data_IF_991929875796
#
_entry.id   IF_991929875796
#
_cell.length_a   1.000
_cell.length_b   1.000
_cell.length_c   1.000
_cell.angle_alpha   90.00
_cell.angle_beta   90.00
_cell.angle_gamma   90.00
#
_symmetry.space_group_name_H-M   'P 1'
#
loop_
_entity.id
_entity.type
_entity.pdbx_description
1 polymer ?
#
# COMPACT_ATOMS: atom_id res chain seq x y z
N UNK A 1 -61.33 2.38 32.50
CA UNK A 1 -60.27 2.36 32.67
C UNK A 1 -59.21 1.70 32.32
N UNK A 2 -58.68 2.14 30.93
CA UNK A 2 -57.37 1.26 30.54
C UNK A 2 -56.04 2.30 30.86
N UNK A 3 -55.45 1.37 31.31
CA UNK A 3 -53.83 2.44 31.69
C UNK A 3 -53.13 2.06 30.89
N UNK A 4 -52.61 2.77 29.82
CA UNK A 4 -51.32 2.80 28.77
C UNK A 4 -50.09 3.04 29.37
N UNK A 5 -49.43 2.02 29.41
CA UNK A 5 -48.33 2.15 29.93
C UNK A 5 -47.37 2.39 28.67
N UNK A 6 -46.64 3.64 28.43
CA UNK A 6 -45.44 3.80 27.58
C UNK A 6 -44.20 3.51 28.23
N UNK A 7 -43.25 2.59 27.66
CA UNK A 7 -42.17 2.06 27.60
C UNK A 7 -41.14 3.26 26.99
N UNK A 8 -40.10 3.85 27.81
CA UNK A 8 -39.24 4.62 27.26
C UNK A 8 -38.09 3.43 26.82
N UNK A 9 -37.54 3.59 25.65
CA UNK A 9 -36.74 2.88 25.78
C UNK A 9 -35.17 3.75 25.28
N UNK A 10 -34.51 3.63 26.14
CA UNK A 10 -32.96 4.58 26.66
C UNK A 10 -32.18 3.87 25.78
N UNK A 11 -31.84 4.44 24.71
CA UNK A 11 -30.80 3.90 23.48
C UNK A 11 -29.78 4.85 24.27
N UNK A 12 -28.80 4.31 24.78
CA UNK A 12 -27.32 4.33 25.28
C UNK A 12 -26.59 4.71 23.85
N UNK A 13 -26.04 5.49 23.55
CA UNK A 13 -24.77 5.81 22.35
C UNK A 13 -23.90 5.67 22.82
N UNK A 14 -22.62 4.42 22.98
CA UNK A 14 -21.46 4.75 23.50
C UNK A 14 -20.42 5.38 22.49
N UNK A 15 -20.13 6.73 22.73
CA UNK A 15 -19.36 7.50 21.73
C UNK A 15 -18.01 7.17 22.12
N UNK A 16 -17.11 6.28 21.47
CA UNK A 16 -15.34 5.80 21.51
C UNK A 16 -15.03 6.96 21.36
N UNK A 17 -14.31 7.50 22.42
CA UNK A 17 -13.47 8.42 22.29
C UNK A 17 -12.02 7.62 22.27
N UNK A 18 -11.77 7.66 21.14
CA UNK A 18 -9.94 7.25 20.69
C UNK A 18 -9.10 8.25 20.99
N UNK A 19 -8.91 8.17 22.22
CA UNK A 19 -7.43 9.26 22.45
C UNK A 19 -6.24 8.98 22.25
N UNK A 20 -6.41 9.54 20.34
CA UNK A 20 -4.86 9.31 19.81
C UNK A 20 -3.96 10.26 20.06
N UNK A 21 -2.98 9.86 20.79
CA UNK A 21 -1.69 10.92 21.04
C UNK A 21 -1.52 11.52 19.28
N UNK A 22 -1.48 13.00 19.46
CA UNK A 22 -1.07 13.98 18.44
C UNK A 22 0.17 13.47 18.16
N UNK A 23 0.69 13.08 17.33
CA UNK A 23 2.43 13.67 16.99
C UNK A 23 2.31 14.68 16.21
N UNK A 24 3.47 15.05 16.52
CA UNK A 24 3.70 16.76 16.18
C UNK A 24 3.87 16.60 14.50
N UNK A 25 2.47 16.82 13.37
CA UNK A 25 2.82 16.92 11.96
C UNK A 25 3.43 17.79 11.60
N UNK A 26 4.86 17.72 10.61
CA UNK A 26 5.58 18.05 9.92
C UNK A 26 4.78 19.21 9.30
N UNK A 27 5.23 20.86 9.68
CA UNK A 27 4.46 21.84 8.83
C UNK A 27 4.86 21.60 7.58
N UNK A 28 5.43 21.31 7.07
CA UNK A 28 6.21 21.45 5.84
C UNK A 28 5.71 20.44 4.70
N UNK A 29 4.67 19.05 5.12
CA UNK A 29 3.98 17.96 4.72
C UNK A 29 2.77 18.29 3.56
N UNK A 30 2.77 19.47 4.73
CA UNK A 30 0.92 19.68 3.88
C UNK A 30 0.49 21.00 2.90
N UNK A 31 1.83 21.47 2.57
CA UNK A 31 1.90 22.76 1.39
C UNK A 31 1.61 22.26 0.43
N UNK A 32 2.16 20.77 0.14
CA UNK A 32 2.01 20.20 -1.19
C UNK A 32 1.04 19.37 -1.70
N UNK A 33 -0.09 18.98 -1.16
CA UNK A 33 -1.12 18.43 -0.90
C UNK A 33 -2.46 19.12 -0.48
N UNK A 34 -3.32 19.60 -1.06
CA UNK A 34 -4.16 20.04 -0.84
C UNK A 34 -5.37 19.22 -0.26
N UNK A 35 -6.42 20.10 0.65
CA UNK A 35 -7.46 18.52 1.14
C UNK A 35 -8.79 18.59 0.16
N UNK A 36 -8.46 18.98 -1.05
CA UNK A 36 -9.55 18.31 -2.29
C UNK A 36 -8.73 17.01 -3.13
N UNK A 37 -7.86 16.37 -2.54
CA UNK A 37 -7.75 14.63 -2.69
C UNK A 37 -9.21 13.90 -1.96
N UNK A 38 -9.91 13.49 -3.19
CA UNK A 38 -11.31 13.09 -2.88
C UNK A 38 -11.08 11.61 -2.62
N UNK A 39 -10.14 10.71 -2.90
CA UNK A 39 -10.19 8.96 -3.03
C UNK A 39 -10.59 8.98 -1.54
N UNK A 40 -12.04 8.90 -1.21
CA UNK A 40 -12.21 8.44 0.53
C UNK A 40 -11.13 7.42 0.94
N UNK A 41 -11.06 7.43 2.01
CA UNK A 41 -10.33 6.84 2.81
C UNK A 41 -11.57 5.56 3.34
N UNK A 42 -12.10 4.69 3.28
CA UNK A 42 -13.48 4.26 3.67
C UNK A 42 -12.63 2.92 5.05
N UNK A 43 -13.91 2.40 5.74
CA UNK A 43 -13.80 1.60 6.91
C UNK A 43 -13.21 0.63 6.46
N UNK A 44 -12.01 -0.09 7.43
CA UNK A 44 -11.31 -1.74 6.75
C UNK A 44 -12.80 -2.41 7.30
N UNK A 45 -13.06 -3.13 5.96
CA UNK A 45 -13.92 -4.58 6.51
C UNK A 45 -13.61 -5.69 7.53
N UNK A 46 -14.26 -6.02 8.74
CA UNK A 46 -14.08 -6.98 9.97
C UNK A 46 -12.61 -7.63 9.25
N UNK A 47 -12.52 -8.70 8.52
CA UNK A 47 -11.27 -9.44 7.80
C UNK A 47 -10.00 -8.62 7.80
N UNK A 48 -10.41 -7.63 7.11
CA UNK A 48 -8.85 -6.64 6.92
C UNK A 48 -8.74 -6.10 8.56
N UNK A 49 -9.59 -5.71 9.11
CA UNK A 49 -8.93 -5.46 10.39
C UNK A 49 -8.35 -6.82 11.59
N UNK A 50 -9.18 -7.70 11.59
CA UNK A 50 -8.44 -8.99 11.23
C UNK A 50 -7.45 -9.12 11.11
N UNK A 51 -6.88 -9.37 10.20
CA UNK A 51 -5.86 -9.48 8.95
C UNK A 51 -4.61 -8.71 9.49
N UNK A 52 -4.91 -6.78 9.66
CA UNK A 52 -4.23 -6.12 10.06
C UNK A 52 -3.54 -6.98 11.57
N UNK A 53 -4.10 -7.08 12.24
CA UNK A 53 -3.84 -7.49 13.47
C UNK A 53 -2.82 -8.75 13.72
N UNK A 54 -3.40 -9.79 13.18
CA UNK A 54 -2.64 -10.78 12.74
C UNK A 54 -1.59 -10.83 12.41
N UNK A 55 -0.81 -9.76 11.12
CA UNK A 55 0.25 -9.31 10.26
C UNK A 55 0.88 -8.65 11.21
N UNK A 56 0.43 -7.27 12.10
CA UNK A 56 1.75 -6.33 13.02
C UNK A 56 1.60 -7.54 14.21
N UNK A 57 0.94 -8.70 14.80
CA UNK A 57 1.72 -9.67 15.77
C UNK A 57 2.76 -10.07 15.19
N UNK A 58 2.81 -10.45 13.97
CA UNK A 58 4.00 -11.27 13.69
C UNK A 58 5.34 -10.51 13.33
N UNK A 59 5.10 -9.58 14.15
CA UNK A 59 6.46 -8.90 13.88
C UNK A 59 7.69 -9.68 15.34
N UNK A 60 9.00 -10.11 14.62
CA UNK A 60 9.59 -10.87 15.35
C UNK A 60 9.71 -10.72 16.71
N UNK A 61 8.70 -11.32 17.55
CA UNK A 61 9.59 -11.85 18.91
C UNK A 61 10.48 -13.39 18.46
N UNK A 62 10.63 -13.54 17.77
CA UNK A 62 11.40 -14.91 17.81
C UNK A 62 9.74 -16.17 17.27
N UNK A 63 9.19 -16.07 16.76
CA UNK A 63 7.86 -17.28 16.41
C UNK A 63 7.68 -17.01 15.37
N UNK A 64 8.12 -18.37 14.28
CA UNK A 64 7.46 -18.95 12.73
C UNK A 64 6.08 -18.51 13.29
N UNK A 65 5.70 -17.65 12.54
CA UNK A 65 4.28 -17.43 11.99
C UNK A 65 4.20 -18.64 10.68
N UNK A 66 3.85 -19.52 10.62
CA UNK A 66 3.49 -20.76 9.50
C UNK A 66 2.05 -20.27 9.38
N UNK A 67 2.39 -18.65 8.39
CA UNK A 67 1.42 -18.95 7.36
C UNK A 67 1.44 -20.02 6.58
N UNK A 68 0.54 -21.18 6.46
CA UNK A 68 0.88 -22.23 5.41
C UNK A 68 1.18 -21.71 3.89
N UNK A 69 2.19 -21.65 3.59
CA UNK A 69 2.49 -21.33 2.06
C UNK A 69 3.15 -22.68 1.70
N UNK A 70 1.96 -22.18 0.27
CA UNK A 70 2.63 -23.06 -0.41
C UNK A 70 3.70 -22.48 -2.20
N UNK A 71 3.36 -21.27 -1.70
CA UNK A 71 4.48 -20.44 -2.84
C UNK A 71 5.40 -19.84 -1.59
N UNK A 72 6.61 -20.37 -2.09
CA UNK A 72 7.96 -19.31 -1.51
C UNK A 72 8.51 -18.57 -2.49
N UNK A 73 8.41 -17.34 -2.43
CA UNK A 73 9.48 -16.53 -3.11
C UNK A 73 10.88 -16.05 -2.58
N UNK A 74 11.62 -16.54 -3.63
CA UNK A 74 12.94 -16.31 -2.91
C UNK A 74 13.50 -14.66 -2.56
N UNK A 75 13.49 -15.13 -1.39
CA UNK A 75 13.71 -13.84 -0.39
C UNK A 75 15.69 -13.86 -0.42
N UNK A 76 16.44 -12.80 -0.57
CA UNK A 76 17.30 -12.19 -0.88
C UNK A 76 17.86 -11.15 -0.22
N UNK A 77 18.49 -12.35 1.09
CA UNK A 77 18.93 -11.48 2.68
C UNK A 77 20.26 -11.52 3.03
N UNK A 78 20.69 -9.84 2.90
CA UNK A 78 22.24 -9.81 3.25
C UNK A 78 22.65 -10.23 4.34
N UNK A 79 22.01 -10.27 5.72
CA UNK A 79 22.70 -10.91 6.67
C UNK A 79 21.48 -11.93 7.74
N UNK A 80 20.95 -13.15 7.58
CA UNK A 80 19.56 -13.17 8.49
C UNK A 80 20.71 -14.15 9.98
N UNK A 81 21.40 -13.63 10.70
CA UNK A 81 21.48 -14.16 11.90
C UNK A 81 21.83 -13.42 13.09
N UNK A 82 20.70 -14.16 13.58
CA UNK A 82 19.90 -13.36 15.03
C UNK A 82 18.69 -12.49 15.16
N UNK A 83 17.79 -12.79 16.17
CA UNK A 83 16.30 -12.72 16.34
C UNK A 83 15.84 -11.39 15.98
N UNK A 84 15.72 -11.05 15.31
CA UNK A 84 15.66 -9.59 14.34
C UNK A 84 15.28 -9.81 12.95
N UNK A 85 14.92 -8.73 12.47
CA UNK A 85 14.68 -8.49 11.44
C UNK A 85 16.60 -8.13 10.24
N UNK A 86 16.80 -8.61 9.53
CA UNK A 86 18.21 -8.25 8.53
C UNK A 86 18.08 -6.53 7.95
N UNK A 87 19.30 -6.09 7.89
CA UNK A 87 19.11 -4.66 7.69
C UNK A 87 18.96 -4.68 6.05
N UNK A 88 18.57 -6.11 5.60
CA UNK A 88 18.11 -5.54 3.98
C UNK A 88 17.45 -6.59 3.71
N UNK A 89 16.29 -6.80 3.20
CA UNK A 89 15.64 -7.84 2.49
C UNK A 89 14.77 -7.31 1.19
N UNK A 90 14.59 -7.94 0.26
CA UNK A 90 14.27 -7.85 -1.10
C UNK A 90 13.65 -9.41 -1.26
N UNK A 91 12.54 -9.39 -2.29
CA UNK A 91 11.94 -9.69 -2.84
C UNK A 91 12.17 -10.08 -4.63
N UNK A 92 12.31 -11.49 -4.91
CA UNK A 92 12.87 -11.02 -6.85
C UNK A 92 12.42 -9.76 -7.81
N UNK A 93 12.83 -9.23 -8.33
CA UNK A 93 12.32 -8.35 -9.42
C UNK A 93 12.09 -8.63 -9.84
N UNK A 94 10.84 -7.76 -11.37
CA UNK A 94 9.66 -8.54 -12.52
C UNK A 94 9.31 -7.21 -12.81
N UNK A 95 10.19 -6.15 -12.95
CA UNK A 95 9.82 -4.72 -13.11
C UNK A 95 9.16 -5.33 -14.88
N UNK A 96 7.84 -4.05 -15.17
CA UNK A 96 7.29 -4.67 -16.52
C UNK A 96 6.27 -3.29 -16.87
N UNK A 97 6.97 -3.03 -18.30
CA UNK A 97 6.56 -1.30 -18.58
C UNK A 97 4.82 -1.31 -18.75
N UNK A 98 3.60 -0.39 -18.05
CA UNK A 98 2.90 -0.38 -18.51
C UNK A 98 2.60 -0.28 -19.94
N UNK A 99 1.57 -0.98 -19.98
CA UNK A 99 0.90 -1.28 -21.51
C UNK A 99 0.42 0.44 -22.40
N UNK A 100 -0.23 1.11 -21.12
CA UNK A 100 -0.92 2.38 -21.60
C UNK A 100 -0.38 3.43 -20.47
N UNK A 101 -0.84 4.66 -20.71
CA UNK A 101 -0.34 5.68 -19.88
C UNK A 101 -1.07 5.64 -18.43
N UNK A 102 -2.21 4.70 -18.40
CA UNK A 102 -3.37 5.12 -17.11
C UNK A 102 -3.02 3.27 -16.44
N UNK A 103 -2.48 2.19 -16.84
CA UNK A 103 -2.37 0.73 -16.37
C UNK A 103 -1.09 0.59 -15.26
N UNK A 104 -0.89 2.07 -14.64
CA UNK A 104 0.20 1.83 -13.30
C UNK A 104 -0.44 1.12 -12.37
N UNK A 105 -1.62 0.27 -12.10
CA UNK A 105 -2.37 -0.42 -11.13
C UNK A 105 -2.32 -1.85 -12.05
N UNK A 106 -2.63 -1.75 -13.04
CA UNK A 106 -2.63 -2.95 -13.93
C UNK A 106 -1.26 -3.75 -13.75
N UNK A 107 -0.36 -2.88 -13.90
CA UNK A 107 1.17 -3.39 -13.65
C UNK A 107 1.99 -3.59 -12.74
N UNK A 108 1.61 -2.50 -11.27
CA UNK A 108 1.65 -2.83 -10.74
C UNK A 108 1.47 -4.10 -9.67
N UNK A 109 -0.37 -4.73 -9.66
CA UNK A 109 -0.82 -5.75 -9.81
C UNK A 109 0.04 -6.94 -10.14
N UNK A 110 0.11 -6.75 -11.68
CA UNK A 110 0.96 -7.91 -12.50
C UNK A 110 2.41 -8.07 -12.06
N UNK A 111 3.16 -7.16 -11.55
CA UNK A 111 4.22 -7.67 -10.60
C UNK A 111 4.47 -8.02 -9.47
N UNK A 112 3.16 -7.58 -8.45
CA UNK A 112 3.40 -7.87 -7.05
C UNK A 112 2.87 -9.50 -6.93
N UNK A 113 1.97 -9.79 -7.97
CA UNK A 113 1.73 -11.08 -8.17
C UNK A 113 2.62 -11.86 -8.79
N UNK A 114 3.40 -11.65 -9.95
CA UNK A 114 3.95 -12.49 -10.03
C UNK A 114 5.66 -12.28 -9.31
N UNK A 115 5.83 -11.36 -8.34
CA UNK A 115 6.76 -11.64 -7.26
C UNK A 115 6.55 -12.90 -6.44
N UNK A 116 5.26 -13.25 -6.42
CA UNK A 116 4.84 -14.46 -5.60
C UNK A 116 4.61 -15.60 -6.27
N UNK A 117 5.07 -15.37 -7.59
CA UNK A 117 4.71 -16.93 -8.39
C UNK A 117 3.23 -17.08 -9.10
N UNK A 118 2.69 -16.26 -9.16
CA UNK A 118 1.01 -15.72 -9.48
C UNK A 118 0.95 -14.94 -11.14
N UNK A 119 0.44 -15.45 -11.92
CA UNK A 119 0.54 -15.21 -13.19
C UNK A 119 -0.66 -13.97 -13.75
N UNK A 120 -0.26 -13.10 -14.09
CA UNK A 120 -1.37 -12.46 -14.54
C UNK A 120 -1.62 -11.19 -15.37
N UNK A 121 -2.00 -11.11 -16.85
CA UNK A 121 -1.68 -10.23 -17.62
C UNK A 121 -2.19 -8.61 -16.68
N UNK A 122 -1.51 -7.52 -17.66
CA UNK A 122 -1.61 -6.39 -17.45
C UNK A 122 -3.41 -5.77 -17.83
N UNK A 123 -3.57 -6.59 -18.65
CA UNK A 123 -4.94 -6.36 -19.42
C UNK A 123 -6.11 -6.89 -18.44
N UNK A 124 -5.73 -8.58 -17.85
CA UNK A 124 -6.96 -9.14 -16.98
C UNK A 124 -6.71 -8.37 -15.93
N UNK A 125 -5.20 -7.62 -15.54
CA UNK A 125 -5.59 -6.94 -14.15
C UNK A 125 -6.63 -5.95 -14.16
N UNK A 126 -6.54 -4.92 -15.01
CA UNK A 126 -7.38 -4.00 -15.86
C UNK A 126 -8.74 -3.89 -15.45
N UNK A 127 -9.40 -5.43 -16.18
CA UNK A 127 -10.67 -5.96 -16.28
C UNK A 127 -11.28 -5.94 -14.60
N UNK A 128 -10.25 -6.48 -13.46
CA UNK A 128 -10.52 -6.97 -12.18
C UNK A 128 -10.34 -5.88 -12.04
N UNK A 129 -9.94 -5.06 -11.99
CA UNK A 129 -9.13 -3.63 -10.87
C UNK A 129 -10.66 -2.67 -11.37
N UNK A 130 -11.37 -2.95 -12.37
CA UNK A 130 -11.97 -1.75 -13.11
C UNK A 130 -11.60 -0.58 -13.48
N UNK A 131 -9.98 -0.97 -14.28
CA UNK A 131 -9.32 0.37 -14.59
C UNK A 131 -10.06 1.19 -15.87
N UNK A 132 -10.03 2.31 -15.62
CA UNK A 132 -10.53 3.62 -16.56
C UNK A 132 -9.28 4.15 -17.29
N UNK A 133 -9.81 4.90 -17.90
CA UNK A 133 -8.33 5.98 -18.94
C UNK A 133 -8.15 7.18 -17.50
N UNK A 134 -8.87 7.04 -16.46
CA UNK A 134 -8.43 7.79 -15.12
C UNK A 134 -7.61 7.01 -14.40
N UNK A 135 -7.45 5.78 -14.95
CA UNK A 135 -6.66 4.63 -13.89
C UNK A 135 -7.27 4.00 -12.94
N UNK A 136 -6.54 3.42 -12.45
CA UNK A 136 -7.20 2.64 -11.21
C UNK A 136 -7.47 3.25 -9.88
N UNK A 137 -8.57 3.07 -9.31
CA UNK A 137 -9.08 4.02 -8.03
C UNK A 137 -8.35 3.63 -7.22
N UNK A 138 -8.25 4.28 -5.36
CA UNK A 138 -7.76 3.89 -4.62
C UNK A 138 -8.37 3.20 -3.89
N UNK A 139 -9.70 3.91 -4.05
CA UNK A 139 -10.98 3.18 -3.60
C UNK A 139 -12.06 3.80 -3.70
N UNK A 140 -13.97 2.96 -3.53
CA UNK A 140 -14.76 3.69 -4.11
C UNK A 140 -14.87 2.96 -5.61
N UNK A 141 -14.42 2.52 -6.25
CA UNK A 141 -14.12 1.97 -7.48
C UNK A 141 -15.61 0.51 -7.71
N UNK A 142 -17.00 1.33 -7.05
CA UNK A 142 -18.21 0.35 -7.58
C UNK A 142 -18.48 -1.15 -7.23
N UNK A 143 -17.65 -2.08 -7.60
CA UNK A 143 -17.56 -2.85 -7.88
C UNK A 143 -16.49 -3.65 -7.28
N UNK A 144 -16.13 -3.29 -6.41
CA UNK A 144 -14.93 -3.81 -5.26
C UNK A 144 -15.24 -3.89 -3.87
N UNK A 145 -15.08 -5.70 -3.73
CA UNK A 145 -15.94 -5.88 -2.24
C UNK A 145 -15.76 -5.36 -1.40
N UNK A 146 -14.58 -5.22 -0.64
CA UNK A 146 -14.15 -4.24 0.18
C UNK A 146 -14.06 -2.80 -0.50
N UNK A 147 -14.29 -1.79 -1.06
CA UNK A 147 -13.98 -1.03 -1.72
C UNK A 147 -12.83 -0.38 -2.18
N UNK A 148 -12.24 -1.33 -1.93
CA UNK A 148 -10.34 -1.36 -2.40
C UNK A 148 -10.08 -1.69 -3.56
N UNK A 149 -9.60 -1.79 -4.77
CA UNK A 149 -9.63 -2.88 -5.53
C UNK A 149 -8.47 -3.45 -6.05
N UNK A 150 -7.21 -2.49 -5.53
CA UNK A 150 -6.13 -3.46 -5.60
C UNK A 150 -6.23 -4.58 -4.65
N UNK A 151 -6.06 -4.44 -3.25
CA UNK A 151 -6.36 -5.78 -2.18
C UNK A 151 -7.14 -6.60 -2.57
N UNK A 152 -8.31 -6.77 -3.39
CA UNK A 152 -9.45 -7.21 -3.13
C UNK A 152 -8.90 -7.93 -4.62
N UNK A 153 -8.46 -7.58 -5.33
CA UNK A 153 -8.12 -8.60 -6.77
C UNK A 153 -6.56 -9.13 -6.52
N UNK A 154 -5.67 -8.44 -5.41
CA UNK A 154 -4.29 -9.37 -5.01
C UNK A 154 -5.52 -10.38 -3.98
N UNK A 155 -5.95 -10.26 -3.12
CA UNK A 155 -6.41 -11.30 -2.07
C UNK A 155 -7.16 -12.47 -3.00
N UNK A 156 -8.26 -12.11 -4.35
CA UNK A 156 -8.95 -13.41 -5.19
C UNK A 156 -7.67 -14.06 -6.02
N UNK A 157 -6.87 -13.32 -6.49
CA UNK A 157 -5.71 -13.81 -7.08
C UNK A 157 -4.85 -15.33 -6.18
N UNK A 158 -5.14 -14.84 -4.92
CA UNK A 158 -4.18 -15.83 -3.84
C UNK A 158 -5.60 -16.38 -3.43
N UNK A 159 -6.59 -16.40 -3.73
CA UNK A 159 -7.50 -17.41 -2.81
C UNK A 159 -7.71 -16.94 -1.31
N UNK A 160 -7.02 -16.12 -1.18
CA UNK A 160 -6.85 -15.95 0.77
C UNK A 160 -7.21 -14.46 0.66
N UNK A 161 -7.75 -13.73 2.11
CA UNK A 161 -7.73 -12.41 2.63
C UNK A 161 -6.29 -12.18 3.25
N UNK A 162 -5.19 -11.32 2.34
CA UNK A 162 -3.98 -11.73 2.84
C UNK A 162 -3.84 -9.97 2.73
N UNK A 163 -3.58 -9.36 1.57
CA UNK A 163 -3.56 -8.07 1.72
C UNK A 163 -4.86 -7.25 2.26
N UNK A 164 -3.88 -6.45 2.70
CA UNK A 164 -5.10 -4.95 3.37
C UNK A 164 -4.45 -3.45 2.86
N UNK A 165 -5.65 -2.73 3.07
CA UNK A 165 -5.40 -1.23 2.77
C UNK A 165 -4.48 -0.59 3.55
N UNK A 166 -3.71 0.12 3.85
CA UNK A 166 -3.58 1.21 4.65
C UNK A 166 -3.79 2.71 4.44
N UNK A 167 -4.73 3.13 4.40
CA UNK A 167 -4.76 4.54 4.51
C UNK A 167 -3.59 5.24 5.17
N UNK A 168 -3.49 6.42 4.22
CA UNK A 168 -2.39 7.53 5.08
C UNK A 168 -2.87 8.55 5.01
N UNK A 169 -2.93 9.34 5.68
CA UNK A 169 -3.60 10.47 6.15
C UNK A 169 -1.99 12.30 5.18
N UNK A 170 -2.74 12.98 4.86
CA UNK A 170 -1.93 13.97 4.55
C UNK A 170 -0.97 14.60 4.90
N UNK A 171 -1.02 14.69 6.83
CA UNK A 171 -0.23 15.19 7.99
C UNK A 171 0.29 13.89 8.09
N UNK A 172 1.63 13.58 7.49
CA UNK A 172 2.42 12.79 7.64
C UNK A 172 3.46 13.11 9.19
N UNK A 173 3.12 11.67 10.49
CA UNK A 173 3.81 11.96 11.47
C UNK A 173 4.76 10.65 11.28
N UNK A 174 5.96 10.79 12.67
CA UNK A 174 6.77 9.77 12.96
C UNK A 174 6.12 8.60 13.48
N UNK A 175 4.43 8.68 13.80
CA UNK A 175 4.21 7.38 14.09
C UNK A 175 3.29 6.73 12.44
N UNK A 176 3.07 7.40 11.89
CA UNK A 176 2.96 6.73 10.19
C UNK A 176 4.30 6.55 9.45
N UNK A 177 5.35 6.89 9.75
CA UNK A 177 6.67 6.59 8.93
C UNK A 177 6.79 5.41 10.12
N UNK A 178 6.88 5.20 11.38
CA UNK A 178 7.14 3.88 12.17
C UNK A 178 6.56 2.74 11.76
N UNK A 179 4.76 2.90 11.52
CA UNK A 179 3.89 1.88 11.12
C UNK A 179 4.09 1.78 9.71
N UNK A 180 4.70 2.09 8.91
CA UNK A 180 4.98 1.98 7.53
C UNK A 180 6.49 0.91 7.09
N UNK A 181 7.31 1.27 8.19
CA UNK A 181 8.42 0.65 8.33
C UNK A 181 8.15 -0.63 9.26
N UNK A 182 7.46 -0.95 9.91
CA UNK A 182 7.04 -1.81 10.38
C UNK A 182 6.15 -2.98 9.12
N UNK A 183 5.34 -2.48 8.93
CA UNK A 183 4.36 -3.11 7.78
C UNK A 183 5.47 -3.57 6.34
N UNK A 184 6.60 -2.78 6.33
CA UNK A 184 6.98 -3.18 5.55
C UNK A 184 8.11 -3.93 5.40
N UNK A 185 8.43 -3.96 6.91
CA UNK A 185 9.34 -5.15 7.18
C UNK A 185 8.61 -6.76 7.26
N UNK A 186 7.31 -6.50 8.25
CA UNK A 186 6.47 -7.97 7.79
C UNK A 186 6.40 -8.38 6.96
N UNK A 187 5.57 -7.67 5.77
CA UNK A 187 5.08 -7.87 4.19
C UNK A 187 6.79 -8.36 3.75
N UNK A 188 7.75 -7.91 3.29
CA UNK A 188 8.99 -8.74 2.45
C UNK A 188 9.15 -9.15 3.35
N UNK A 189 9.59 -9.61 4.16
CA UNK A 189 10.59 -10.63 5.47
C UNK A 189 9.98 -11.66 6.18
N UNK A 190 9.16 -11.72 6.70
CA UNK A 190 7.83 -12.48 7.27
C UNK A 190 7.26 -13.48 6.52
N UNK A 191 6.35 -12.71 5.46
CA UNK A 191 5.42 -13.23 4.64
C UNK A 191 5.99 -13.22 3.31
N UNK A 192 6.69 -12.63 3.18
CA UNK A 192 7.77 -12.85 1.75
C UNK A 192 6.62 -12.38 0.70
N UNK A 193 5.95 -11.37 0.61
CA UNK A 193 4.46 -10.52 -0.27
C UNK A 193 5.26 -8.98 -0.39
N UNK A 194 4.90 -8.53 -1.56
CA UNK A 194 5.40 -7.24 -1.92
C UNK A 194 4.17 -5.96 -1.26
N UNK A 195 4.40 -5.18 -1.49
CA UNK A 195 3.23 -4.22 -1.07
C UNK A 195 3.46 -3.25 -2.65
N UNK A 196 2.45 -2.70 -2.53
CA UNK A 196 2.09 -1.96 -3.83
C UNK A 196 1.55 -0.41 -3.17
N UNK A 197 2.31 0.40 -3.78
CA UNK A 197 2.03 2.27 -2.99
C UNK A 197 1.13 2.88 -4.19
N UNK A 198 0.41 4.14 -3.49
CA UNK A 198 -0.22 4.45 -4.62
C UNK A 198 -0.34 5.76 -3.98
N UNK A 199 0.65 6.49 -4.96
CA UNK A 199 1.28 7.61 -4.95
C UNK A 199 0.14 8.55 -5.36
N UNK A 200 0.48 9.88 -5.00
CA UNK A 200 0.10 11.15 -5.35
C UNK A 200 0.99 12.05 -5.06
N UNK A 201 1.87 12.39 -6.51
CA UNK A 201 3.21 13.32 -6.41
C UNK A 201 2.40 14.61 -6.70
N UNK A 202 2.34 15.52 -5.62
CA UNK A 202 2.54 16.90 -6.03
C UNK A 202 3.39 17.94 -6.40
N UNK A 203 3.30 18.68 -7.34
CA UNK A 203 3.74 19.49 -7.94
C UNK A 203 4.94 20.23 -6.78
N UNK A 204 6.63 20.35 -7.13
CA UNK A 204 7.05 21.03 -6.01
C UNK A 204 7.62 20.42 -5.00
N UNK A 205 6.39 19.05 -4.46
CA UNK A 205 6.51 17.86 -3.88
C UNK A 205 7.73 17.01 -3.96
N UNK A 206 8.11 15.96 -2.67
CA UNK A 206 8.83 14.88 -2.83
C UNK A 206 7.91 13.91 -4.22
N UNK A 207 8.73 13.45 -5.34
CA UNK A 207 8.74 12.58 -6.47
C UNK A 207 9.44 11.24 -6.10
N UNK A 208 8.66 9.93 -7.19
CA UNK A 208 9.50 9.14 -7.20
C UNK A 208 10.30 9.39 -8.13
N UNK A 209 11.96 8.46 -8.52
CA UNK A 209 12.66 8.86 -8.86
C UNK A 209 12.57 8.67 -10.46
N UNK A 210 12.55 10.00 -11.14
CA UNK A 210 12.69 10.35 -12.78
C UNK A 210 11.61 10.73 -12.62
N UNK A 211 10.62 11.17 -11.98
CA UNK A 211 8.93 11.76 -12.58
C UNK A 211 9.12 13.01 -12.00
N UNK A 212 8.55 13.64 -13.39
CA UNK A 212 8.67 14.87 -13.42
C UNK A 212 7.91 15.85 -12.15
N UNK A 213 8.78 16.58 -11.43
CA UNK A 213 8.44 17.43 -10.17
C UNK A 213 7.87 18.65 -10.41
N UNK A 214 7.35 18.85 -11.08
CA UNK A 214 6.51 19.86 -11.72
C UNK A 214 5.00 19.82 -12.40
N UNK A 215 4.68 18.51 -11.74
CA UNK A 215 3.16 17.59 -12.25
C UNK A 215 2.40 17.24 -11.03
N UNK A 216 1.55 17.42 -11.22
CA UNK A 216 0.72 16.16 -10.04
C UNK A 216 0.49 14.65 -10.89
N UNK A 217 1.16 13.48 -10.56
CA UNK A 217 0.74 12.72 -10.90
C UNK A 217 0.58 11.62 -10.06
N UNK A 218 -0.44 10.52 -9.94
CA UNK A 218 -1.26 9.39 -9.69
C UNK A 218 -0.58 8.17 -10.36
N UNK A 219 -0.27 7.74 -9.31
CA UNK A 219 0.78 6.35 -9.63
C UNK A 219 1.05 5.13 -8.75
N UNK A 220 0.44 4.23 -9.20
CA UNK A 220 0.89 3.01 -8.61
C UNK A 220 2.02 2.33 -8.94
N UNK A 221 2.87 1.92 -7.94
CA UNK A 221 4.45 1.21 -7.80
C UNK A 221 3.92 0.08 -7.06
N UNK A 222 5.18 -1.12 -7.37
CA UNK A 222 5.03 -2.13 -6.51
C UNK A 222 6.50 -1.59 -5.18
N UNK A 223 6.21 -2.10 -4.11
CA UNK A 223 7.19 -2.24 -2.85
C UNK A 223 8.03 -3.38 -3.03
N UNK A 224 9.08 -3.46 -3.18
CA UNK A 224 9.39 -5.07 -3.47
C UNK A 224 10.45 -5.08 -2.26
N UNK A 225 10.97 -4.66 -1.57
CA UNK A 225 12.20 -4.55 -0.23
C UNK A 225 12.19 -3.60 0.36
N UNK A 226 13.64 -3.65 0.98
CA UNK A 226 14.19 -2.18 2.14
C UNK A 226 15.30 -2.95 2.60
N UNK A 227 15.84 -1.65 3.21
CA UNK A 227 17.43 -1.31 3.00
C UNK A 227 17.55 -0.68 4.66
N UNK A 228 18.59 -0.60 5.67
CA UNK A 228 18.35 0.33 6.61
C UNK A 228 17.44 -0.05 7.86
N UNK A 229 17.15 -1.44 8.02
CA UNK A 229 15.94 -2.13 8.48
C UNK A 229 14.53 -1.34 8.45
N UNK A 230 14.40 -1.47 7.30
CA UNK A 230 13.10 -0.39 6.83
C UNK A 230 13.80 1.15 6.67
N UNK A 231 14.38 1.69 6.76
CA UNK A 231 14.88 3.46 7.02
C UNK A 231 15.17 3.69 5.27
N UNK A 232 14.97 2.46 4.23
CA UNK A 232 14.93 2.76 2.55
C UNK A 232 14.19 1.81 2.46
N UNK A 233 12.88 2.37 1.12
CA UNK A 233 12.18 1.49 0.40
C UNK A 233 12.97 0.96 -0.73
N UNK A 234 12.76 -0.22 -1.28
CA UNK A 234 13.48 -0.28 -2.75
C UNK A 234 11.87 -0.76 -3.31
N UNK A 235 11.60 -0.26 -5.08
CA UNK A 235 10.60 -0.23 -5.64
C UNK A 235 10.85 -0.33 -7.16
N UNK A 236 10.06 -1.09 -8.07
CA UNK A 236 9.84 -1.20 -8.82
C UNK A 236 9.15 -0.04 -9.72
N UNK A 237 9.45 0.71 -10.80
CA UNK A 237 8.09 1.87 -11.72
C UNK A 237 7.87 0.95 -13.01
N UNK A 238 6.82 0.66 -12.93
CA UNK A 238 6.36 0.43 -14.14
C UNK A 238 5.97 1.79 -15.53
N UNK A 239 6.71 2.55 -15.24
CA UNK A 239 6.80 3.90 -16.11
C UNK A 239 8.06 3.64 -17.10
N UNK A 240 9.21 2.97 -16.23
CA UNK A 240 10.39 2.54 -17.10
C UNK A 240 9.78 1.38 -17.98
N UNK A 241 10.35 2.49 -19.44
CA UNK A 241 10.13 1.41 -20.69
C UNK A 241 8.96 1.68 -21.34
N UNK A 242 7.83 2.36 -20.78
CA UNK A 242 6.27 2.82 -20.90
C UNK A 242 6.48 3.98 -22.00
N UNK A 243 5.61 3.04 -23.22
CA UNK A 243 6.14 4.12 -24.94
C UNK A 243 5.32 4.90 -24.70
N UNK A 244 4.26 4.96 -24.37
CA UNK A 244 2.57 5.74 -23.49
C UNK A 244 2.98 6.95 -22.62
N UNK A 245 4.18 6.92 -22.26
CA UNK A 245 4.52 8.19 -21.30
C UNK A 245 5.98 8.71 -21.83
N UNK A 246 5.79 9.91 -22.37
CA UNK A 246 7.05 11.15 -22.81
C UNK A 246 8.17 10.70 -21.72
N UNK A 247 8.21 11.05 -20.70
CA UNK A 247 8.98 11.46 -19.77
C UNK A 247 9.58 9.85 -18.98
N UNK A 248 9.49 8.57 -19.62
CA UNK A 248 9.35 7.26 -19.21
C UNK A 248 10.92 6.88 -18.75
N UNK A 249 11.63 7.18 -20.35
CA UNK A 249 13.28 7.19 -20.49
C UNK A 249 13.87 7.97 -19.68
N UNK A 250 13.40 8.83 -18.34
CA UNK A 250 14.72 9.41 -16.89
C UNK A 250 13.99 8.51 -16.12
N UNK A 251 13.22 7.46 -16.10
CA UNK A 251 12.78 6.46 -14.67
C UNK A 251 13.30 5.39 -14.74
N UNK A 252 14.22 5.52 -14.04
CA UNK A 252 14.99 3.93 -13.42
C UNK A 252 13.36 2.67 -13.35
N UNK A 253 13.86 1.66 -13.85
CA UNK A 253 13.26 -0.04 -13.39
C UNK A 253 12.76 -0.69 -11.75
N UNK A 254 14.19 0.44 -11.30
CA UNK A 254 14.43 -0.17 -9.75
C UNK A 254 14.64 1.08 -9.40
N UNK A 255 14.08 1.40 -7.83
CA UNK A 255 14.56 2.40 -7.20
C UNK A 255 14.54 2.48 -5.24
N UNK A 256 15.41 3.29 -4.71
CA UNK A 256 15.71 3.16 -3.42
C UNK A 256 15.35 4.49 -3.33
N UNK A 257 14.16 4.90 -2.21
CA UNK A 257 14.12 6.00 -1.42
C UNK A 257 14.19 5.69 -0.07
N UNK A 258 13.93 6.61 0.51
CA UNK A 258 13.87 6.98 2.40
C UNK A 258 12.60 6.55 2.29
N UNK A 259 12.43 6.17 3.89
CA UNK A 259 10.84 5.22 3.54
C UNK A 259 9.78 6.56 4.32
N UNK A 260 10.27 7.75 4.54
CA UNK A 260 9.99 8.66 5.35
C UNK A 260 9.20 9.62 3.84
N UNK A 261 9.87 9.57 2.40
CA UNK A 261 9.85 10.15 1.33
C UNK A 261 8.38 9.24 0.72
N UNK A 262 8.94 7.66 0.87
CA UNK A 262 7.42 7.15 0.53
C UNK A 262 6.69 7.50 1.03
N UNK A 263 6.04 7.45 2.64
CA UNK A 263 5.15 7.72 3.14
C UNK A 263 4.21 9.09 2.99
N UNK A 264 5.16 10.16 2.43
CA UNK A 264 5.02 11.55 1.91
C UNK A 264 3.90 11.17 0.50
N UNK A 265 5.18 10.33 -0.20
CA UNK A 265 4.43 10.57 -1.87
C UNK A 265 3.32 10.05 -1.40
N UNK A 266 2.57 8.21 -0.72
CA UNK A 266 1.73 7.51 -0.46
C UNK A 266 0.82 8.76 0.19
N UNK A 267 1.02 9.99 0.62
CA UNK A 267 0.10 10.79 1.82
C UNK A 267 -0.96 10.66 0.81
N UNK A 268 -2.46 10.89 1.88
CA UNK A 268 -3.28 11.45 1.04
C UNK A 268 -4.24 9.95 0.51
N UNK A 269 -3.94 9.35 -0.01
CA UNK A 269 -3.87 7.89 -0.44
C UNK A 269 -3.44 6.33 0.35
N UNK A 270 -2.41 6.02 0.18
CA UNK A 270 -2.18 4.85 1.00
C UNK A 270 -1.06 4.01 0.29
N UNK A 271 -1.36 2.84 1.42
CA UNK A 271 -0.21 1.20 0.38
C UNK A 271 -1.23 0.23 0.89
N UNK A 272 -1.22 -1.05 0.05
CA UNK A 272 -1.60 -2.57 0.96
C UNK A 272 -0.44 -3.40 0.33
N UNK A 273 -0.89 -3.56 1.87
CA UNK A 273 0.23 -4.64 2.41
C UNK A 273 -0.27 -5.65 3.11
#
# INVERSE_FOLDING_TARGET
MRYVIRSLALTATFAVFVIGSRGTARADDAAWKTAYDTDPHLPLTAEQVEMTAVKRAAEPAGTDVTLAASISPSVVCASCSGGGYPSSAHLAANQTAQSTSYYCGPASVHEALGAIGISLSQASAATKLHTTTDGTAWSGGGTSPSGYPVPDVLNAMQGRNYYVPQPVSIAVTSDTVSTYKRDLRVDIYTVRAPLVGDAWEAPGGPHLVGHPTNREIFHWFEIRGYQNTGGSTMYEDSVHGASSISWSGSVPAYSTLASSTIVTIVSGRGYVW
#
